data_IF_499796778505
#
_entry.id   IF_499796778505
#
_cell.length_a   1.000
_cell.length_b   1.000
_cell.length_c   1.000
_cell.angle_alpha   90.00
_cell.angle_beta   90.00
_cell.angle_gamma   90.00
#
_symmetry.space_group_name_H-M   'P 1'
#
loop_
_entity.id
_entity.type
_entity.pdbx_description
1 polymer ?
#
# COMPACT_ATOMS: atom_id res chain seq x y z
N UNK A 1 -4.90 -5.65 -12.17
CA UNK A 1 -4.70 -5.25 -11.30
C UNK A 1 -3.56 -4.89 -10.58
N UNK A 2 -2.93 -3.94 -10.01
CA UNK A 2 -1.27 -3.84 -9.17
C UNK A 2 -1.29 -4.08 -7.89
N UNK A 3 -0.28 -4.53 -7.06
CA UNK A 3 0.15 -4.28 -5.87
C UNK A 3 0.09 -2.78 -5.28
N UNK A 4 -0.15 -1.87 -6.23
CA UNK A 4 0.05 -0.64 -5.97
C UNK A 4 -1.08 -0.22 -5.33
N UNK A 5 -1.88 -0.29 -6.56
CA UNK A 5 -3.85 -0.18 -6.27
C UNK A 5 -4.27 -0.28 -4.67
N UNK A 6 -3.58 -1.98 -4.37
CA UNK A 6 -4.00 -2.18 -2.96
C UNK A 6 -3.78 -1.82 -2.11
N UNK A 7 -2.10 -1.50 -1.98
CA UNK A 7 -1.48 -0.85 -1.00
C UNK A 7 -1.72 0.52 -1.26
N UNK A 8 -2.39 1.54 -2.07
CA UNK A 8 -2.49 3.03 -1.91
C UNK A 8 -3.93 2.96 -1.65
N UNK A 9 -5.23 1.90 -1.80
CA UNK A 9 -6.32 1.91 -0.83
C UNK A 9 -6.08 1.24 0.86
N UNK A 10 -5.34 0.29 0.89
CA UNK A 10 -4.95 0.45 2.77
C UNK A 10 -4.30 1.93 2.96
N UNK A 11 -3.61 2.01 2.20
CA UNK A 11 -2.81 3.99 2.95
C UNK A 11 -4.03 4.73 2.71
N UNK A 12 -4.77 4.90 1.90
CA UNK A 12 -6.18 5.93 2.08
C UNK A 12 -6.73 6.14 2.92
N UNK A 13 -7.38 4.56 3.62
CA UNK A 13 -8.20 4.12 4.50
C UNK A 13 -7.63 4.09 5.65
N UNK A 14 -6.47 4.90 6.31
CA UNK A 14 -5.58 5.06 6.99
C UNK A 14 -4.58 4.12 7.49
N UNK A 15 -4.09 3.55 6.41
CA UNK A 15 -3.02 2.17 6.47
C UNK A 15 -3.34 0.99 7.51
N UNK A 16 -4.81 0.98 7.58
CA UNK A 16 -5.65 -0.33 8.44
C UNK A 16 -6.53 -0.38 7.56
N UNK A 17 -7.01 -1.78 6.39
CA UNK A 17 -8.08 -1.86 6.37
C UNK A 17 -8.50 -3.57 6.42
N UNK A 18 -10.10 -3.70 6.01
CA UNK A 18 -10.13 -4.98 6.12
C UNK A 18 -10.61 -4.98 4.43
N UNK A 19 -10.92 -6.61 3.71
CA UNK A 19 -10.87 -6.86 2.86
C UNK A 19 -12.31 -5.98 1.74
N UNK A 20 -12.98 -6.15 2.33
CA UNK A 20 -14.02 -5.40 2.42
C UNK A 20 -14.28 -4.03 1.67
N UNK A 21 -13.44 -3.42 3.13
CA UNK A 21 -13.27 -1.83 2.44
C UNK A 21 -11.96 -1.04 1.14
N UNK A 22 -11.42 -2.30 1.14
CA UNK A 22 -10.24 -2.55 -0.05
C UNK A 22 -11.09 -2.82 -1.17
N UNK A 23 -11.81 -3.40 -1.25
CA UNK A 23 -12.77 -4.04 -2.47
C UNK A 23 -13.41 -2.92 -2.29
N UNK A 24 -14.47 -2.45 -1.82
CA UNK A 24 -15.31 -0.87 -1.53
C UNK A 24 -14.29 0.40 -2.10
N UNK A 25 -13.04 0.54 -1.68
CA UNK A 25 -12.25 1.61 -2.26
C UNK A 25 -11.85 1.46 -3.77
N UNK A 26 -11.31 0.51 -4.51
CA UNK A 26 -11.06 -0.11 -5.61
C UNK A 26 -12.33 -0.39 -6.57
N UNK A 27 -13.56 -0.58 -6.15
CA UNK A 27 -14.52 -0.74 -7.03
C UNK A 27 -15.50 0.47 -7.38
N UNK A 28 -14.98 1.98 -6.23
CA UNK A 28 -15.40 3.13 -6.56
C UNK A 28 -14.21 4.21 -7.53
N UNK A 29 -12.89 3.73 -7.33
CA UNK A 29 -11.77 3.79 -7.94
C UNK A 29 -11.68 3.88 -9.17
N UNK A 30 -11.69 2.56 -9.87
CA UNK A 30 -11.53 1.62 -10.97
C UNK A 30 -12.48 0.83 -10.59
N UNK A 31 -13.90 1.28 -11.81
CA UNK A 31 -15.20 0.47 -12.53
C UNK A 31 -14.99 -0.93 -12.58
N UNK A 32 -13.70 -1.52 -12.55
CA UNK A 32 -13.67 -2.96 -12.88
C UNK A 32 -12.67 -3.52 -12.08
N UNK A 33 -13.00 -4.52 -10.58
CA UNK A 33 -11.76 -4.93 -9.91
C UNK A 33 -12.59 -6.22 -9.68
N UNK A 34 -11.92 -7.61 -10.02
CA UNK A 34 -11.95 -8.95 -9.52
C UNK A 34 -11.52 -9.03 -8.44
N UNK A 35 -12.35 -9.92 -7.34
CA UNK A 35 -11.60 -10.39 -5.99
C UNK A 35 -10.32 -11.26 -5.99
N UNK A 36 -10.76 -12.41 -7.13
CA UNK A 36 -9.10 -13.34 -7.20
C UNK A 36 -8.00 -12.34 -7.40
N UNK A 37 -8.10 -10.55 -8.14
CA UNK A 37 -6.96 -10.17 -8.55
C UNK A 37 -6.62 -9.34 -7.40
N UNK A 38 -6.77 -8.85 -6.17
CA UNK A 38 -7.11 -8.16 -5.20
C UNK A 38 -6.46 -8.81 -4.23
N UNK A 39 -6.74 -10.55 -4.02
CA UNK A 39 -6.73 -11.77 -3.20
C UNK A 39 -4.92 -11.76 -3.55
N UNK A 40 -4.72 -11.87 -5.27
CA UNK A 40 -3.22 -12.07 -5.38
C UNK A 40 -2.44 -11.01 -4.69
N UNK A 41 -2.75 -10.05 -5.13
CA UNK A 41 -1.96 -8.58 -4.82
C UNK A 41 -1.89 -8.68 -3.34
N UNK A 42 -2.64 -8.75 -2.53
CA UNK A 42 -2.56 -9.04 -1.09
C UNK A 42 -1.19 -10.01 -0.60
N UNK A 43 -1.54 -11.21 -0.86
CA UNK A 43 -0.27 -11.89 -0.98
C UNK A 43 0.63 -11.41 -0.83
N UNK A 44 0.96 -11.18 -2.36
CA UNK A 44 2.26 -10.78 -3.34
C UNK A 44 2.73 -9.04 -2.06
N UNK A 45 1.61 -8.03 -1.41
CA UNK A 45 1.88 -7.41 -0.57
C UNK A 45 2.89 -8.25 0.73
N UNK A 46 1.79 -9.03 1.31
CA UNK A 46 2.44 -9.68 2.47
C UNK A 46 3.69 -10.30 2.18
N UNK A 47 3.72 -10.88 0.90
CA UNK A 47 5.23 -11.54 0.96
C UNK A 47 6.31 -10.92 0.83
N UNK A 48 6.16 -9.86 0.36
CA UNK A 48 7.12 -8.47 0.47
C UNK A 48 7.25 -7.66 1.35
N UNK A 49 6.62 -8.23 2.68
CA UNK A 49 6.31 -7.75 3.81
C UNK A 49 6.23 -6.67 4.05
N UNK A 50 5.15 -5.20 2.79
CA UNK A 50 4.38 -4.66 2.76
C UNK A 50 3.90 -4.31 3.72
N UNK A 51 2.80 -5.43 3.67
CA UNK A 51 1.39 -5.60 4.67
C UNK A 51 1.88 -6.51 5.69
N UNK A 52 1.05 -6.51 6.65
CA UNK A 52 0.48 -8.00 7.30
C UNK A 52 -1.26 -7.91 7.57
N UNK A 53 -1.45 -9.09 7.63
CA UNK A 53 -2.43 -9.67 7.71
C UNK A 53 -3.08 -10.38 8.94
N UNK A 54 -3.95 -9.60 9.80
CA UNK A 54 -4.35 -10.27 11.35
C UNK A 54 -5.53 -10.61 11.58
N UNK A 55 -6.24 -12.02 11.95
CA UNK A 55 -7.44 -11.99 11.76
C UNK A 55 -8.18 -11.38 13.08
N UNK A 56 -9.06 -10.72 12.70
CA UNK A 56 -9.98 -9.79 13.71
C UNK A 56 -10.22 -10.38 15.24
N UNK A 57 -10.97 -11.46 14.56
CA UNK A 57 -11.05 -12.58 16.16
C UNK A 57 -10.45 -14.12 15.83
N UNK A 58 -10.01 -14.71 16.86
CA UNK A 58 -9.79 -16.05 16.96
C UNK A 58 -10.65 -17.02 15.84
N UNK A 59 -10.11 -17.61 15.22
CA UNK A 59 -10.98 -18.52 14.97
C UNK A 59 -12.30 -17.87 13.52
N UNK A 60 -11.78 -16.81 13.53
CA UNK A 60 -12.33 -15.65 12.27
C UNK A 60 -11.53 -15.66 10.97
N UNK A 61 -12.11 -16.18 9.66
CA UNK A 61 -11.33 -15.98 8.28
C UNK A 61 -11.24 -14.21 8.14
N UNK A 62 -11.67 -13.58 8.72
CA UNK A 62 -11.72 -12.04 8.42
C UNK A 62 -10.20 -11.47 8.87
N UNK A 63 -9.77 -10.70 8.12
CA UNK A 63 -8.33 -10.11 8.47
C UNK A 63 -8.63 -8.76 8.19
N UNK A 64 -8.02 -8.10 9.24
CA UNK A 64 -7.71 -6.90 8.60
C UNK A 64 -6.06 -6.93 8.17
N UNK A 65 -5.95 -6.41 7.30
CA UNK A 65 -4.65 -5.37 6.65
C UNK A 65 -4.09 -4.23 7.01
N UNK A 66 -2.91 -4.38 7.55
CA UNK A 66 -1.68 -2.87 8.22
C UNK A 66 -0.93 -2.73 7.50
N UNK A 67 -0.49 -1.64 6.81
CA UNK A 67 0.78 -1.37 6.20
C UNK A 67 1.57 -1.38 7.16
N UNK A 68 2.88 -2.48 7.04
CA UNK A 68 4.35 -2.42 7.73
C UNK A 68 5.68 -2.05 7.12
N UNK A 69 5.90 -1.57 6.19
CA UNK A 69 6.52 -0.96 5.37
C UNK A 69 5.94 0.09 4.51
N UNK A 70 6.87 1.13 4.00
CA UNK A 70 6.87 1.88 2.87
C UNK A 70 7.08 1.31 1.34
N UNK A 71 6.19 1.20 0.14
CA UNK A 71 6.13 1.05 -0.68
C UNK A 71 7.57 1.12 -1.62
N UNK A 72 8.76 0.29 -1.84
CA UNK A 72 10.07 0.76 -2.22
C UNK A 72 9.99 1.09 -4.06
N UNK A 73 9.19 1.20 -4.90
CA UNK A 73 8.86 1.59 -5.99
C UNK A 73 8.71 3.31 -6.17
N UNK A 74 8.36 3.83 -4.88
CA UNK A 74 7.71 5.12 -5.15
C UNK A 74 8.66 6.29 -4.08
N UNK A 75 9.97 5.24 -3.43
CA UNK A 75 11.09 6.03 -2.66
C UNK A 75 11.80 6.68 -3.97
N UNK A 76 11.60 7.70 -4.89
CA UNK A 76 12.43 7.81 -5.97
C UNK A 76 13.42 9.36 -5.14
N UNK A 77 14.34 8.90 -4.41
CA UNK A 77 15.28 10.42 -3.58
C UNK A 77 15.37 11.30 -4.99
N UNK A 78 14.58 12.23 -4.54
CA UNK A 78 15.01 13.60 -5.30
C UNK A 78 16.25 14.06 -5.14
N UNK A 79 17.13 13.28 -5.14
CA UNK A 79 18.88 13.70 -5.38
C UNK A 79 18.55 15.00 -6.45
N UNK A 80 18.21 16.18 -6.02
CA UNK A 80 18.60 17.50 -6.25
C UNK A 80 19.77 17.36 -6.54
N UNK A 81 20.35 17.33 -7.69
CA UNK A 81 21.63 17.53 -8.43
C UNK A 81 21.40 19.29 -8.53
N UNK A 82 21.61 19.84 -7.34
CA UNK A 82 21.70 21.33 -7.28
C UNK A 82 23.33 22.07 -6.77
N UNK A 83 24.01 21.66 -8.40
CA UNK A 83 25.37 22.17 -8.11
C UNK A 83 25.36 23.58 -7.62
N UNK A 84 25.57 24.40 -6.64
CA UNK A 84 26.55 25.50 -6.41
C UNK A 84 26.69 25.51 -4.84
N UNK A 85 27.36 25.06 -4.37
CA UNK A 85 27.97 25.76 -3.14
C UNK A 85 28.87 27.65 -3.43
N UNK A 86 27.53 28.03 -3.19
CA UNK A 86 28.03 29.52 -2.99
C UNK A 86 28.16 30.00 -1.96
N UNK A 87 29.26 29.33 -0.69
CA UNK A 87 29.07 30.47 0.55
C UNK A 87 30.07 31.29 1.10
N UNK A 88 29.47 32.97 0.25
CA UNK A 88 30.03 34.12 0.23
C UNK A 88 29.88 34.55 1.59
N UNK A 89 30.90 34.68 2.07
CA UNK A 89 30.85 35.30 3.73
C UNK A 89 32.68 35.79 3.88
N UNK A 90 33.17 37.01 3.36
CA UNK A 90 34.03 37.61 3.77
C UNK A 90 35.34 37.17 3.22
#
# INVERSE_FOLDING_TARGET
>A
MGQWEVYEAIQSLGGTATFSQIREYLQNKYCYCSESSTHDALKKLICNSLISGVPIAKGNSRRVYRITAEFPERNIIVIEKNGVSRSVAA
#
